data_IF_671818726423
#
_entry.id   IF_671818726423
#
_cell.length_a   1.000
_cell.length_b   1.000
_cell.length_c   1.000
_cell.angle_alpha   90.00
_cell.angle_beta   90.00
_cell.angle_gamma   90.00
#
_symmetry.space_group_name_H-M   'P 1'
#
loop_
_entity.id
_entity.type
_entity.pdbx_description
1 polymer ?
#
# COMPACT_ATOMS: atom_id res chain seq x y z
N UNK A 1 3.66 -10.46 12.18
CA UNK A 1 2.50 -10.91 11.89
C UNK A 1 1.86 -9.30 11.45
N UNK A 2 1.85 -8.92 12.68
CA UNK A 2 0.76 -7.23 11.86
C UNK A 2 1.98 -6.14 11.51
N UNK A 3 2.91 -6.38 11.95
CA UNK A 3 3.74 -5.52 10.96
C UNK A 3 4.27 -6.01 10.09
N UNK A 4 4.23 -6.97 9.69
CA UNK A 4 4.41 -8.16 8.28
C UNK A 4 2.91 -7.65 7.44
N UNK A 5 2.37 -7.27 7.93
CA UNK A 5 0.71 -7.02 6.85
C UNK A 5 0.91 -5.53 6.66
N UNK A 6 1.47 -4.72 7.68
CA UNK A 6 2.02 -3.01 7.56
C UNK A 6 2.85 -2.92 6.34
N UNK A 7 3.98 -3.36 6.55
CA UNK A 7 4.92 -3.69 5.46
C UNK A 7 4.75 -3.82 3.99
N UNK A 8 3.60 -4.81 4.09
CA UNK A 8 3.38 -5.15 2.64
C UNK A 8 2.38 -4.42 2.33
N UNK A 9 1.28 -3.57 2.88
CA UNK A 9 0.54 -2.45 2.73
C UNK A 9 1.44 -1.43 1.81
N UNK A 10 2.68 -1.21 2.69
CA UNK A 10 3.57 0.25 2.55
C UNK A 10 3.89 -0.52 1.56
N UNK A 11 4.53 -1.31 1.09
CA UNK A 11 4.93 -2.37 0.00
C UNK A 11 3.84 -1.59 -1.55
N UNK A 12 2.78 -2.04 -1.23
CA UNK A 12 1.60 -2.25 -2.32
C UNK A 12 1.28 0.05 -2.67
N UNK A 13 1.03 0.42 -1.59
CA UNK A 13 1.07 1.49 -1.67
C UNK A 13 2.33 2.72 -2.15
N UNK A 14 3.92 2.42 -1.89
CA UNK A 14 4.65 3.25 -1.99
C UNK A 14 5.04 3.13 -3.48
N UNK A 15 4.88 2.03 -4.37
CA UNK A 15 4.91 1.56 -5.24
C UNK A 15 3.92 1.43 -6.47
N UNK A 16 2.82 1.96 -6.39
CA UNK A 16 1.66 1.36 -6.93
C UNK A 16 2.00 1.82 -8.32
N UNK A 17 2.70 2.38 -9.18
CA UNK A 17 2.78 2.56 -10.24
C UNK A 17 3.79 1.17 -10.87
N UNK A 18 5.02 0.94 -10.26
CA UNK A 18 5.40 -0.39 -10.66
C UNK A 18 4.74 -1.57 -10.36
N UNK A 19 3.92 -1.89 -9.49
CA UNK A 19 3.44 -3.06 -9.20
C UNK A 19 2.60 -3.55 -9.96
N UNK A 20 2.37 -4.84 -10.27
CA UNK A 20 1.41 -5.24 -10.85
C UNK A 20 1.68 -7.00 -10.69
N UNK A 21 0.62 -7.98 -11.53
CA UNK A 21 0.77 -9.46 -11.54
C UNK A 21 1.93 -9.92 -12.01
N UNK A 22 3.24 -9.80 -11.50
CA UNK A 22 4.43 -10.39 -11.78
C UNK A 22 5.26 -10.83 -10.99
N UNK A 23 6.27 -12.06 -11.02
CA UNK A 23 6.88 -12.46 -10.29
C UNK A 23 7.46 -11.74 -9.19
N UNK A 24 7.87 -10.48 -9.23
CA UNK A 24 8.80 -9.78 -8.71
C UNK A 24 8.00 -8.83 -7.33
N UNK A 25 6.79 -8.64 -7.79
CA UNK A 25 5.65 -8.07 -6.88
C UNK A 25 4.96 -9.08 -6.17
N UNK A 26 4.46 -10.32 -6.35
CA UNK A 26 4.40 -11.34 -5.85
C UNK A 26 5.03 -12.02 -4.88
N UNK A 27 6.64 -12.43 -5.17
CA UNK A 27 7.18 -12.93 -4.65
C UNK A 27 8.16 -12.05 -3.35
N UNK A 28 7.86 -10.84 -3.69
CA UNK A 28 7.90 -9.93 -2.40
C UNK A 28 7.17 -9.57 -1.32
N UNK A 29 5.55 -9.38 -1.81
CA UNK A 29 4.59 -9.25 -0.71
C UNK A 29 4.20 -10.71 -0.30
N UNK A 30 5.12 -11.98 -0.88
CA UNK A 30 5.27 -13.65 -0.03
C UNK A 30 6.43 -13.12 0.97
N UNK A 31 7.51 -12.36 0.62
CA UNK A 31 8.30 -12.77 1.79
C UNK A 31 8.18 -11.66 2.87
N UNK A 32 7.60 -10.21 2.60
CA UNK A 32 7.34 -9.60 3.88
C UNK A 32 6.26 -10.17 4.61
N UNK A 33 5.24 -10.53 3.92
CA UNK A 33 4.52 -11.57 4.85
C UNK A 33 4.97 -12.75 5.66
N UNK A 34 5.28 -13.29 4.83
CA UNK A 34 6.28 -14.92 5.60
C UNK A 34 7.47 -13.75 6.50
N UNK A 35 7.98 -12.96 6.80
CA UNK A 35 9.05 -12.86 7.22
C UNK A 35 9.17 -13.32 8.97
N UNK A 36 10.13 -13.90 8.97
CA UNK A 36 10.55 -14.79 10.40
C UNK A 36 9.31 -15.13 11.06
N UNK A 37 8.25 -16.39 9.68
CA UNK A 37 7.08 -17.64 10.23
C UNK A 37 7.36 -18.48 9.70
N UNK A 38 8.16 -18.90 8.63
CA UNK A 38 8.71 -19.80 7.97
C UNK A 38 9.56 -20.72 8.70
N UNK A 39 9.86 -22.26 8.62
CA UNK A 39 10.82 -23.00 9.36
C UNK A 39 12.09 -23.04 8.55
N UNK A 40 11.72 -22.70 7.58
CA UNK A 40 12.85 -22.33 6.15
C UNK A 40 12.84 -20.62 6.38
N UNK A 41 13.78 -19.97 6.51
CA UNK A 41 13.88 -18.92 6.27
C UNK A 41 14.13 -18.45 5.17
N UNK A 42 14.79 -19.46 4.05
CA UNK A 42 14.88 -18.80 2.31
C UNK A 42 13.82 -19.30 1.97
N UNK A 43 12.67 -19.82 2.42
CA UNK A 43 11.37 -19.77 1.57
C UNK A 43 10.69 -18.85 1.75
N UNK A 44 10.85 -17.85 2.66
CA UNK A 44 10.16 -16.61 2.04
C UNK A 44 10.74 -15.83 0.91
N UNK A 45 9.69 -15.17 0.03
CA UNK A 45 9.51 -15.29 -1.02
C UNK A 45 10.28 -15.90 -2.36
N UNK A 46 9.83 -17.15 -2.07
CA UNK A 46 10.24 -18.19 -2.84
C UNK A 46 9.33 -19.52 -2.83
N UNK A 47 8.78 -19.87 -4.14
CA UNK A 47 8.16 -20.83 -4.39
C UNK A 47 8.76 -22.01 -4.20
N UNK A 48 7.31 -23.06 -3.44
CA UNK A 48 7.56 -23.97 -2.61
C UNK A 48 8.25 -25.20 -3.63
N UNK A 49 8.86 -26.29 -2.79
CA UNK A 49 9.37 -27.34 -3.18
C UNK A 49 9.05 -28.94 -2.57
N UNK A 50 8.24 -28.28 -1.56
CA UNK A 50 7.76 -29.24 -0.86
C UNK A 50 6.09 -29.53 -1.01
N UNK A 51 5.35 -30.76 -0.94
CA UNK A 51 4.16 -30.87 -0.70
C UNK A 51 3.74 -30.49 0.35
N UNK A 52 2.56 -29.66 0.12
CA UNK A 52 1.61 -29.12 1.63
C UNK A 52 0.02 -29.49 1.13
N UNK A 53 -0.57 -29.47 2.13
CA UNK A 53 -1.72 -29.90 2.86
C UNK A 53 -2.78 -28.37 3.15
N UNK A 54 -4.09 -28.52 2.87
CA UNK A 54 -4.80 -27.77 3.43
C UNK A 54 -5.59 -28.81 4.73
N UNK A 55 -5.37 -28.25 5.95
CA UNK A 55 -5.96 -28.81 7.39
C UNK A 55 -7.75 -28.89 6.57
N UNK A 56 -7.83 -29.82 7.51
CA UNK A 56 -9.38 -30.54 7.23
C UNK A 56 -9.89 -30.40 6.01
N UNK A 57 -9.56 -30.44 4.36
CA UNK A 57 -10.14 -30.43 3.51
C UNK A 57 -9.43 -32.01 2.70
N UNK A 58 -10.05 -32.15 1.58
CA UNK A 58 -9.94 -33.40 0.87
C UNK A 58 -8.89 -33.10 -0.70
N UNK A 59 -8.80 -31.51 -0.71
CA UNK A 59 -8.16 -31.52 -1.70
C UNK A 59 -6.55 -31.28 -1.54
N UNK A 60 -6.04 -31.84 -2.68
CA UNK A 60 -4.51 -32.05 -2.81
C UNK A 60 -4.05 -31.16 -3.68
N UNK A 61 -3.42 -30.22 -3.36
CA UNK A 61 -2.80 -28.86 -4.25
C UNK A 61 -1.60 -29.73 -5.25
N UNK A 62 -1.49 -29.36 -5.99
CA UNK A 62 -0.41 -29.53 -7.13
C UNK A 62 0.96 -29.44 -6.44
N UNK A 63 1.90 -30.76 -6.13
CA UNK A 63 2.67 -30.85 -5.91
C UNK A 63 3.73 -30.66 -6.68
N UNK A 64 4.23 -31.21 -7.90
CA UNK A 64 5.54 -31.02 -8.66
C UNK A 64 5.71 -29.56 -8.67
N UNK A 65 7.40 -29.18 -8.53
CA UNK A 65 7.77 -27.78 -8.48
C UNK A 65 7.71 -27.20 -9.74
N UNK A 66 8.38 -28.12 -10.90
CA UNK A 66 8.12 -27.29 -12.27
C UNK A 66 7.00 -27.08 -12.61
N UNK A 67 5.51 -28.09 -12.27
CA UNK A 67 4.59 -27.50 -12.61
C UNK A 67 3.59 -26.84 -12.06
N UNK A 68 3.85 -26.27 -10.26
CA UNK A 68 3.89 -24.96 -9.56
C UNK A 68 4.42 -23.77 -10.27
N UNK A 69 5.64 -23.61 -11.13
CA UNK A 69 6.09 -22.70 -11.61
C UNK A 69 5.38 -22.79 -12.76
N UNK A 70 4.89 -23.08 -13.69
CA UNK A 70 4.86 -22.84 -14.92
C UNK A 70 2.83 -22.43 -14.48
N UNK A 71 2.36 -23.25 -13.66
CA UNK A 71 1.23 -22.57 -13.08
C UNK A 71 1.08 -21.25 -12.84
N UNK A 72 2.14 -21.15 -12.02
CA UNK A 72 2.22 -19.50 -11.82
C UNK A 72 2.08 -18.42 -12.11
N UNK A 73 3.27 -18.93 -13.17
CA UNK A 73 3.22 -17.77 -14.30
C UNK A 73 2.36 -17.63 -15.07
N UNK A 74 1.39 -19.01 -15.29
CA UNK A 74 0.22 -18.72 -16.12
C UNK A 74 -0.73 -17.30 -15.59
N UNK A 75 -0.99 -17.91 -14.34
CA UNK A 75 -2.43 -17.21 -13.18
C UNK A 75 -1.78 -15.93 -13.37
N UNK A 76 -0.43 -15.46 -13.28
CA UNK A 76 -0.15 -13.98 -13.41
C UNK A 76 0.13 -13.67 -14.72
N UNK A 77 0.32 -14.00 -15.67
CA UNK A 77 -0.12 -13.37 -17.20
C UNK A 77 -1.70 -13.60 -17.11
N UNK A 78 -2.79 -14.45 -16.71
CA UNK A 78 -3.83 -14.13 -16.85
C UNK A 78 -4.60 -13.27 -16.27
N UNK A 79 -3.78 -12.77 -15.06
CA UNK A 79 -4.55 -11.52 -13.97
C UNK A 79 -4.04 -10.72 -14.50
N UNK A 80 -2.48 -10.22 -15.39
CA UNK A 80 -2.34 -8.81 -16.15
C UNK A 80 -3.16 -8.57 -17.21
N UNK A 81 -3.98 -9.44 -18.24
CA UNK A 81 -4.61 -10.21 -18.86
C UNK A 81 -6.03 -9.07 -18.71
N UNK A 82 -6.43 -9.75 -17.59
CA UNK A 82 -7.49 -9.06 -17.41
C UNK A 82 -7.99 -7.47 -16.32
N UNK A 83 -9.13 -7.41 -17.81
CA UNK A 83 -8.89 -5.52 -17.82
C UNK A 83 -9.82 -5.10 -16.55
N UNK A 84 -10.87 -5.78 -16.22
CA UNK A 84 -11.72 -5.05 -15.38
C UNK A 84 -11.06 -5.55 -13.84
N UNK A 85 -11.11 -4.27 -12.87
CA UNK A 85 -10.00 -4.64 -11.74
C UNK A 85 -11.08 -5.43 -10.68
N UNK A 86 -12.29 -5.64 -10.88
CA UNK A 86 -12.90 -6.48 -9.91
C UNK A 86 -12.82 -8.06 -10.06
N UNK A 87 -12.60 -7.94 -11.30
CA UNK A 87 -12.53 -9.34 -12.18
C UNK A 87 -11.42 -9.92 -11.74
N UNK A 88 -10.36 -8.85 -12.03
CA UNK A 88 -9.00 -9.30 -12.13
C UNK A 88 -8.71 -9.51 -10.13
N UNK A 89 -8.98 -8.73 -8.90
CA UNK A 89 -8.95 -9.24 -7.65
C UNK A 89 -9.75 -10.23 -7.60
N UNK A 90 -10.38 -10.40 -8.12
CA UNK A 90 -11.71 -11.88 -7.60
C UNK A 90 -10.59 -13.06 -8.41
N UNK A 91 -10.04 -13.25 -9.49
CA UNK A 91 -9.31 -14.30 -9.84
C UNK A 91 -8.31 -14.43 -9.71
N UNK A 92 -7.76 -13.73 -8.89
CA UNK A 92 -6.42 -13.88 -7.70
C UNK A 92 -6.53 -14.19 -6.65
N UNK A 93 -7.80 -14.61 -6.32
CA UNK A 93 -8.49 -14.29 -4.77
C UNK A 93 -8.76 -16.04 -4.77
N UNK A 94 -9.38 -16.54 -6.24
CA UNK A 94 -9.93 -18.02 -6.35
C UNK A 94 -8.11 -18.64 -6.48
N UNK A 95 -7.60 -18.19 -7.86
CA UNK A 95 -6.76 -19.07 -8.45
C UNK A 95 -5.34 -19.48 -7.79
N UNK A 96 -4.68 -17.93 -6.88
CA UNK A 96 -3.45 -18.33 -5.85
C UNK A 96 -3.41 -19.30 -4.71
N UNK A 97 -4.46 -19.07 -4.11
CA UNK A 97 -4.91 -20.33 -2.96
C UNK A 97 -5.18 -21.46 -3.31
N UNK A 98 -5.83 -21.60 -4.74
CA UNK A 98 -5.88 -22.81 -4.94
C UNK A 98 -4.63 -23.46 -5.52
N UNK A 99 -3.90 -22.69 -6.32
CA UNK A 99 -1.93 -22.93 -7.09
C UNK A 99 -1.48 -23.44 -4.93
N UNK A 100 -1.13 -22.89 -4.60
CA UNK A 100 -0.44 -22.72 -3.24
C UNK A 100 0.85 -22.78 -3.42
N UNK A 101 1.12 -21.87 -4.31
CA UNK A 101 2.82 -21.45 -4.50
C UNK A 101 3.51 -21.81 -3.33
N UNK A 102 3.29 -21.28 -2.56
CA UNK A 102 4.40 -20.94 -0.68
C UNK A 102 3.52 -22.09 -0.06
N UNK A 103 4.77 -22.03 0.49
CA UNK A 103 5.05 -23.13 2.20
C UNK A 103 4.56 -22.53 2.70
N UNK A 104 3.44 -21.62 2.95
CA UNK A 104 2.70 -21.31 4.18
C UNK A 104 2.11 -19.39 3.62
N UNK A 105 1.12 -19.19 4.04
CA UNK A 105 1.17 -17.83 4.01
C UNK A 105 -0.01 -17.51 2.27
N UNK A 106 -0.25 -18.38 1.74
CA UNK A 106 -1.45 -18.35 0.44
C UNK A 106 -2.16 -17.65 0.70
N UNK A 107 -3.35 -17.87 1.79
CA UNK A 107 -4.65 -17.17 1.76
C UNK A 107 -4.12 -15.64 1.83
N UNK A 108 -3.02 -15.08 2.56
CA UNK A 108 -2.80 -13.99 3.31
C UNK A 108 -2.17 -12.91 1.45
N UNK A 109 -1.20 -13.63 1.29
CA UNK A 109 -0.61 -12.85 -0.23
C UNK A 109 -1.85 -13.16 -1.07
N UNK A 110 -2.35 -13.90 -1.43
CA UNK A 110 -3.72 -13.48 -2.17
C UNK A 110 -5.35 -12.19 -1.97
N UNK A 111 -5.40 -12.23 -0.42
CA UNK A 111 -6.18 -11.06 0.58
C UNK A 111 -5.48 -9.91 0.03
N UNK A 112 -3.86 -9.84 -0.02
CA UNK A 112 -3.62 -8.97 -0.91
C UNK A 112 -2.84 -8.26 -1.47
N UNK A 113 -2.84 -9.28 -2.67
CA UNK A 113 -2.76 -9.14 -4.27
C UNK A 113 -4.06 -8.57 -5.01
N UNK A 114 -5.16 -9.19 -4.14
CA UNK A 114 -6.71 -8.90 -4.94
C UNK A 114 -6.91 -6.94 -4.53
N UNK A 115 -5.53 -6.89 -3.69
CA UNK A 115 -5.91 -5.22 -3.56
C UNK A 115 -4.98 -4.32 -4.80
N UNK A 116 -3.83 -4.80 -5.93
CA UNK A 116 -3.48 -4.57 -6.54
C UNK A 116 -3.85 -3.82 -7.74
N UNK A 117 -5.05 -4.23 -8.15
CA UNK A 117 -5.97 -3.49 -9.29
C UNK A 117 -6.89 -2.15 -8.74
N UNK A 118 -7.28 -2.81 -7.55
CA UNK A 118 -7.91 -1.56 -7.06
C UNK A 118 -7.16 -0.54 -6.39
N UNK A 119 -5.97 -0.76 -6.10
CA UNK A 119 -4.84 0.34 -5.67
C UNK A 119 -4.32 1.56 -6.95
N UNK A 120 -4.37 0.44 -7.93
CA UNK A 120 -3.58 1.00 -9.55
C UNK A 120 -4.97 1.96 -10.04
N UNK A 121 -6.30 1.39 -9.54
CA UNK A 121 -7.56 2.08 -10.33
C UNK A 121 -7.96 3.22 -9.24
N UNK A 122 -7.24 3.59 -8.24
CA UNK A 122 -7.73 4.58 -7.07
C UNK A 122 -9.19 3.85 -6.76
N UNK A 123 -9.02 2.82 -6.69
CA UNK A 123 -10.32 2.40 -5.49
C UNK A 123 -10.17 1.86 -4.61
N UNK A 124 -11.51 2.30 -3.64
CA UNK A 124 -11.58 1.55 -2.20
C UNK A 124 -10.74 0.07 -2.26
N UNK A 125 -9.80 -0.18 -1.29
CA UNK A 125 -8.79 -1.41 -0.69
C UNK A 125 -10.14 -2.34 -0.47
N UNK A 126 -9.95 -3.71 -0.50
CA UNK A 126 -10.48 -4.98 -0.14
C UNK A 126 -10.10 -4.31 1.12
N UNK A 127 -10.90 -4.99 2.24
CA UNK A 127 -10.65 -5.30 3.23
C UNK A 127 -11.99 -6.98 4.15
N UNK A 128 -10.82 -7.55 4.71
CA UNK A 128 -11.67 -8.80 5.24
C UNK A 128 -12.46 -8.39 6.79
N UNK A 129 -12.12 -7.59 7.38
CA UNK A 129 -12.11 -7.11 8.79
C UNK A 129 -13.76 -7.57 9.55
N UNK A 130 -14.17 -7.06 8.62
CA UNK A 130 -15.71 -7.67 9.03
C UNK A 130 -15.87 -8.87 8.04
N UNK A 131 -15.64 -9.93 7.37
CA UNK A 131 -15.61 -11.22 7.13
C UNK A 131 -15.48 -12.01 7.69
N UNK A 132 -16.46 -12.85 8.40
CA UNK A 132 -16.49 -13.47 9.76
C UNK A 132 -15.90 -15.10 8.67
N UNK A 133 -14.85 -15.61 9.81
CA UNK A 133 -13.68 -16.66 9.16
C UNK A 133 -14.37 -18.03 8.64
N UNK A 134 -15.25 -18.44 9.33
CA UNK A 134 -16.20 -19.19 9.03
C UNK A 134 -16.60 -19.47 7.72
N UNK A 135 -17.30 -18.33 7.46
CA UNK A 135 -18.04 -18.13 5.76
C UNK A 135 -16.77 -17.76 4.99
N UNK A 136 -15.18 -16.96 5.02
CA UNK A 136 -14.65 -17.43 4.30
C UNK A 136 -14.01 -18.67 4.25
N UNK A 137 -14.19 -19.23 5.42
CA UNK A 137 -13.89 -21.08 5.21
C UNK A 137 -14.24 -21.56 4.39
N UNK A 138 -15.62 -22.02 4.52
CA UNK A 138 -16.68 -22.49 3.86
C UNK A 138 -16.56 -21.99 2.00
N UNK A 139 -16.46 -20.87 1.82
CA UNK A 139 -16.12 -20.36 0.40
C UNK A 139 -14.90 -20.61 -0.28
N UNK A 140 -14.04 -20.71 0.48
CA UNK A 140 -12.54 -21.06 -0.09
C UNK A 140 -12.78 -23.03 -0.60
N UNK A 141 -13.32 -23.23 0.68
CA UNK A 141 -13.54 -25.24 0.87
C UNK A 141 -14.39 -25.28 -0.86
N UNK A 142 -15.10 -24.43 -0.84
CA UNK A 142 -15.89 -24.49 -1.98
C UNK A 142 -15.08 -24.68 -3.38
N UNK A 143 -14.52 -23.78 -3.39
CA UNK A 143 -13.40 -23.57 -4.69
C UNK A 143 -12.67 -25.00 -4.90
N UNK A 144 -12.05 -25.49 -3.42
CA UNK A 144 -10.99 -26.67 -3.58
C UNK A 144 -11.41 -27.71 -3.59
N UNK A 145 -12.24 -28.15 -2.60
CA UNK A 145 -13.55 -29.44 -2.65
C UNK A 145 -14.53 -29.87 -4.27
N UNK A 146 -15.05 -28.46 -4.33
CA UNK A 146 -16.14 -28.69 -5.14
C UNK A 146 -15.57 -27.78 -6.34
N UNK A 147 -14.56 -27.20 -7.00
CA UNK A 147 -14.30 -26.09 -8.41
C UNK A 147 -15.43 -25.25 -8.29
N UNK A 148 -16.17 -24.79 -7.33
CA UNK A 148 -16.96 -23.94 -7.38
C UNK A 148 -17.01 -22.49 -6.87
N UNK A 149 -16.91 -21.37 -7.52
CA UNK A 149 -16.88 -20.28 -7.09
C UNK A 149 -18.15 -19.03 -6.55
N UNK A 150 -18.71 -20.28 -6.40
CA UNK A 150 -19.90 -18.82 -6.35
C UNK A 150 -20.21 -18.36 -4.69
N UNK A 151 -20.03 -18.88 -3.72
CA UNK A 151 -19.56 -18.71 -2.29
C UNK A 151 -18.76 -17.81 -2.21
N UNK A 152 -17.60 -17.58 -2.70
CA UNK A 152 -16.43 -17.18 -2.56
C UNK A 152 -16.83 -15.78 -3.55
N UNK A 153 -17.27 -15.65 -4.68
CA UNK A 153 -17.96 -14.15 -5.36
C UNK A 153 -18.95 -13.45 -4.72
N UNK A 154 -19.76 -14.20 -4.15
CA UNK A 154 -20.85 -13.46 -2.98
C UNK A 154 -19.99 -13.12 -1.80
N UNK A 155 -18.92 -13.51 -1.23
CA UNK A 155 -18.50 -13.14 -0.04
C UNK A 155 -17.71 -12.25 -0.20
N UNK A 156 -16.93 -12.02 -1.53
CA UNK A 156 -15.81 -10.72 -2.32
C UNK A 156 -16.82 -9.57 -2.75
N UNK A 157 -18.00 -10.04 -3.03
CA UNK A 157 -18.99 -8.51 -3.36
C UNK A 157 -19.27 -8.09 -1.87
N UNK A 158 -19.72 -9.17 -1.30
CA UNK A 158 -20.52 -8.30 0.23
C UNK A 158 -19.15 -7.57 1.33
N UNK A 159 -17.88 -8.13 0.82
CA UNK A 159 -16.80 -8.08 1.66
C UNK A 159 -16.09 -6.35 0.90
N UNK A 160 -16.43 -6.17 -0.28
CA UNK A 160 -16.21 -5.08 -0.98
C UNK A 160 -17.39 -4.31 -0.72
N UNK A 161 -18.58 -4.20 -0.95
CA UNK A 161 -19.15 -3.36 -0.29
C UNK A 161 -18.95 -2.39 0.40
N UNK A 162 -18.70 -3.42 1.71
CA UNK A 162 -18.64 -3.12 3.02
C UNK A 162 -16.94 -1.98 3.55
N UNK A 163 -16.11 -2.75 2.07
CA UNK A 163 -15.05 -1.90 2.48
C UNK A 163 -15.09 -0.07 1.74
N UNK A 164 -15.78 -0.31 0.74
CA UNK A 164 -16.54 0.79 -0.37
C UNK A 164 -17.11 1.75 0.83
N UNK A 165 -18.31 1.26 1.34
CA UNK A 165 -19.04 2.46 2.40
C UNK A 165 -17.73 2.59 3.62
N UNK A 166 -16.96 2.10 4.45
CA UNK A 166 -16.33 2.11 5.14
C UNK A 166 -15.15 3.29 4.78
N UNK A 167 -14.66 3.14 3.42
CA UNK A 167 -13.46 4.67 3.07
C UNK A 167 -14.52 5.53 2.52
N UNK A 168 -15.67 5.35 2.16
CA UNK A 168 -16.41 6.47 2.35
C UNK A 168 -16.67 7.02 3.66
N UNK A 169 -17.39 6.68 4.02
CA UNK A 169 -17.30 7.09 5.89
C UNK A 169 -15.91 7.95 6.39
N UNK A 170 -14.85 7.16 6.32
CA UNK A 170 -13.92 8.04 6.53
C UNK A 170 -13.33 8.78 5.81
N UNK A 171 -13.66 9.00 4.54
CA UNK A 171 -13.43 10.25 3.82
C UNK A 171 -14.23 11.50 3.92
N UNK A 172 -15.58 10.89 4.43
CA UNK A 172 -16.40 12.55 4.85
C UNK A 172 -15.92 12.86 6.33
N UNK A 173 -15.25 12.52 7.02
CA UNK A 173 -14.36 12.78 8.38
C UNK A 173 -12.99 13.14 8.14
N UNK A 174 -12.77 12.89 7.26
CA UNK A 174 -11.25 13.09 6.85
C UNK A 174 -11.49 14.17 5.66
N UNK A 175 -11.63 15.50 5.81
CA UNK A 175 -12.03 16.44 4.89
C UNK A 175 -10.96 16.13 4.07
N UNK A 176 -11.36 16.66 2.43
CA UNK A 176 -10.45 16.40 1.00
C UNK A 176 -9.12 17.20 1.11
N UNK A 177 -8.25 16.26 0.81
CA UNK A 177 -6.41 16.74 0.93
C UNK A 177 -6.36 18.00 0.17
N UNK A 178 -6.40 18.77 0.23
CA UNK A 178 -5.62 19.96 -0.24
C UNK A 178 -4.97 19.65 -1.81
N UNK A 179 -5.55 19.27 -2.64
CA UNK A 179 -4.86 19.18 -4.04
C UNK A 179 -3.28 19.85 -4.64
N UNK A 180 -3.45 21.00 -4.41
CA UNK A 180 -2.47 21.45 -4.00
C UNK A 180 -1.07 21.24 -3.35
N UNK A 181 -1.23 21.34 -1.70
CA UNK A 181 -0.66 20.32 -1.16
C UNK A 181 0.06 18.85 -1.50
N UNK A 182 -1.08 18.22 -2.05
CA UNK A 182 -0.63 16.62 -2.60
C UNK A 182 0.44 16.90 -3.85
N UNK A 183 -0.10 17.93 -4.63
CA UNK A 183 1.04 18.03 -6.01
C UNK A 183 2.16 18.08 -5.12
N UNK A 184 2.72 19.90 -4.41
CA UNK A 184 3.60 20.05 -4.51
C UNK A 184 4.45 19.71 -2.95
N UNK A 185 3.92 18.24 -2.31
CA UNK A 185 4.00 17.61 -0.91
C UNK A 185 5.89 17.71 -1.11
N UNK A 186 6.70 17.48 -2.00
CA UNK A 186 7.57 17.14 -1.82
C UNK A 186 8.42 18.53 -2.03
N UNK A 187 8.33 19.32 -2.86
CA UNK A 187 8.84 20.59 -3.05
C UNK A 187 8.50 21.63 -1.38
N UNK A 188 7.28 21.18 -0.46
CA UNK A 188 6.61 21.64 0.62
C UNK A 188 8.27 21.80 1.84
N UNK A 189 7.73 19.90 1.44
CA UNK A 189 9.07 19.69 2.53
C UNK A 189 10.30 19.80 2.42
N UNK A 190 10.94 19.84 1.38
CA UNK A 190 12.37 20.08 1.32
C UNK A 190 12.83 21.57 1.33
N UNK A 191 11.79 22.74 0.90
CA UNK A 191 11.95 23.87 1.18
C UNK A 191 11.75 24.35 2.77
N UNK A 192 10.84 23.65 3.33
CA UNK A 192 10.60 23.95 4.52
C UNK A 192 11.53 23.69 5.59
N UNK A 193 12.14 21.88 5.02
CA UNK A 193 13.08 21.61 5.77
C UNK A 193 14.49 22.05 5.23
N UNK A 194 15.09 22.88 4.51
CA UNK A 194 16.15 23.67 4.28
C UNK A 194 16.28 25.08 4.67
N UNK A 195 15.24 25.85 5.06
CA UNK A 195 14.77 27.42 5.64
C UNK A 195 15.00 27.30 7.42
N UNK A 196 15.02 25.56 7.94
CA UNK A 196 15.00 25.59 9.17
C UNK A 196 16.67 24.91 9.32
N UNK A 197 16.83 23.64 8.89
CA UNK A 197 18.41 24.02 9.19
C UNK A 197 19.39 25.14 8.35
N UNK A 198 19.15 25.91 7.49
CA UNK A 198 19.66 27.19 7.07
C UNK A 198 19.71 28.18 8.46
N UNK A 199 18.09 28.00 9.08
CA UNK A 199 17.97 28.99 10.31
C UNK A 199 17.68 30.29 9.51
N UNK A 200 16.88 30.14 8.64
CA UNK A 200 16.44 31.27 7.87
C UNK A 200 15.39 32.42 8.89
N UNK A 201 15.73 33.47 9.32
CA UNK A 201 14.75 34.44 10.13
C UNK A 201 13.66 34.95 9.45
N UNK A 202 12.78 36.05 9.76
CA UNK A 202 11.26 36.21 8.94
C UNK A 202 11.61 36.91 8.33
N UNK A 203 12.77 37.69 8.26
CA UNK A 203 13.17 39.37 7.27
C UNK A 203 13.87 38.41 5.93
N UNK A 204 14.11 37.20 5.94
CA UNK A 204 14.43 36.88 4.97
C UNK A 204 13.67 35.44 3.84
N UNK A 205 12.90 35.25 5.11
CA UNK A 205 12.04 33.94 4.35
C UNK A 205 11.30 33.86 3.08
N UNK A 206 10.50 35.02 2.98
CA UNK A 206 9.64 35.12 1.81
C UNK A 206 10.19 35.68 1.15
N UNK A 207 11.62 36.78 0.86
CA UNK A 207 12.47 36.38 -0.37
C UNK A 207 12.78 34.86 -1.00
N UNK A 208 13.51 34.35 0.23
CA UNK A 208 13.53 32.88 0.33
C UNK A 208 12.97 31.87 -0.73
N UNK A 209 11.91 32.31 -0.20
CA UNK A 209 11.01 31.02 -0.32
C UNK A 209 10.47 31.24 -2.00
N UNK A 210 10.12 32.90 -2.61
CA UNK A 210 10.03 33.54 -3.50
C UNK A 210 10.84 33.06 -4.57
N UNK A 211 12.50 33.10 -4.56
CA UNK A 211 13.28 32.72 -5.15
C UNK A 211 13.07 31.44 -5.51
N UNK A 212 12.83 30.49 -4.41
CA UNK A 212 13.05 29.05 -4.72
C UNK A 212 11.93 28.86 -5.68
N UNK A 213 10.17 29.12 -5.31
CA UNK A 213 9.26 29.35 -6.18
C UNK A 213 9.59 29.42 -7.49
N UNK A 214 9.95 30.50 -7.91
CA UNK A 214 10.28 30.76 -9.26
C UNK A 214 11.52 29.68 -10.14
N UNK A 215 12.54 29.00 -8.99
CA UNK A 215 12.79 28.15 -10.24
C UNK A 215 12.18 26.25 -10.45
N UNK A 216 11.27 26.19 -8.95
CA UNK A 216 10.97 24.65 -9.29
C UNK A 216 9.28 24.78 -9.49
N UNK A 217 8.93 25.94 -9.08
CA UNK A 217 7.05 25.92 -9.11
C UNK A 217 6.43 26.27 -10.26
N UNK A 218 5.69 25.77 -10.87
CA UNK A 218 5.03 25.89 -12.41
C UNK A 218 4.90 27.68 -12.07
N UNK A 219 4.60 28.60 -13.08
CA UNK A 219 3.88 29.84 -12.76
C UNK A 219 2.57 29.85 -12.62
N UNK A 220 1.76 29.91 -12.50
CA UNK A 220 0.15 29.76 -12.57
C UNK A 220 0.14 29.27 -10.73
N UNK A 221 1.41 28.70 -10.32
CA UNK A 221 0.89 28.10 -9.01
C UNK A 221 2.04 28.80 -7.80
N UNK A 222 2.88 29.19 -8.54
CA UNK A 222 4.03 30.35 -7.75
C UNK A 222 3.08 31.01 -6.36
N UNK A 223 2.23 31.42 -6.55
CA UNK A 223 1.94 32.42 -5.08
C UNK A 223 1.11 31.59 -4.49
N UNK A 224 0.36 30.26 -4.89
CA UNK A 224 0.03 29.74 -3.49
C UNK A 224 0.52 29.24 -3.09
N UNK A 225 2.14 28.80 -3.67
CA UNK A 225 2.89 27.76 -3.35
C UNK A 225 3.58 28.45 -1.86
N UNK A 226 4.02 29.97 -2.34
CA UNK A 226 4.65 30.96 -1.33
C UNK A 226 3.15 30.97 -0.61
N UNK A 227 2.25 31.48 -0.37
CA UNK A 227 1.49 31.77 0.45
C UNK A 227 1.47 30.25 1.59
N UNK A 228 1.25 29.27 1.19
CA UNK A 228 0.95 27.61 1.83
C UNK A 228 2.71 28.09 2.54
N UNK A 229 3.20 28.02 2.07
CA UNK A 229 4.87 27.96 2.64
C UNK A 229 4.69 29.08 4.23
N UNK A 230 5.10 30.01 3.58
CA UNK A 230 4.72 30.78 4.80
C UNK A 230 3.43 30.63 5.81
N UNK A 231 2.62 29.94 5.64
CA UNK A 231 1.32 29.31 6.41
C UNK A 231 2.08 28.53 7.56
N UNK A 232 2.47 27.93 6.54
CA UNK A 232 3.45 26.16 7.32
C UNK A 232 4.35 26.88 8.28
N UNK A 233 5.56 27.56 7.61
CA UNK A 233 6.37 27.62 8.41
C UNK A 233 6.00 28.67 10.14
N UNK A 234 5.13 29.26 10.03
CA UNK A 234 4.31 30.58 10.42
C UNK A 234 3.72 29.37 11.63
N UNK A 235 3.20 28.09 11.06
CA UNK A 235 2.21 27.20 12.51
C UNK A 235 3.02 26.47 12.80
N UNK A 236 4.43 26.33 12.88
CA UNK A 236 5.47 25.50 13.61
C UNK A 236 5.60 25.36 14.49
N UNK A 237 5.37 24.43 15.52
CA UNK A 237 5.56 23.95 16.78
C UNK A 237 5.54 22.39 17.10
N UNK A 238 6.31 22.48 17.92
CA UNK A 238 7.22 20.95 18.56
C UNK A 238 6.32 19.79 18.10
N UNK A 239 5.23 20.29 18.27
CA UNK A 239 4.11 18.79 17.63
C UNK A 239 4.00 18.42 16.54
N UNK A 240 4.36 18.83 15.69
CA UNK A 240 4.22 19.20 14.24
C UNK A 240 5.92 19.70 13.07
N UNK A 241 6.79 19.55 13.48
CA UNK A 241 7.89 20.07 12.34
C UNK A 241 8.35 18.66 12.25
N UNK A 242 8.18 17.66 12.56
CA UNK A 242 8.74 15.89 12.60
C UNK A 242 8.44 15.58 11.30
N UNK A 243 7.50 15.92 10.93
CA UNK A 243 6.87 15.86 9.19
C UNK A 243 7.68 16.15 8.33
N UNK A 244 8.46 17.24 8.87
CA UNK A 244 9.72 17.62 7.37
C UNK A 244 11.03 16.91 7.99
N UNK A 245 10.85 15.94 8.67
CA UNK A 245 12.10 15.05 8.94
C UNK A 245 13.38 16.11 9.63
N UNK A 246 12.93 16.74 10.76
CA UNK A 246 13.55 17.68 11.03
C UNK A 246 14.18 17.35 12.77
N UNK A 247 15.04 17.53 13.22
CA UNK A 247 15.55 17.02 14.17
C UNK A 247 14.92 17.85 15.62
N UNK A 248 14.85 17.92 16.95
CA UNK A 248 14.69 18.87 17.51
C UNK A 248 15.80 20.04 18.11
N UNK A 249 17.11 19.56 17.63
CA UNK A 249 18.27 20.53 17.63
C UNK A 249 18.22 21.49 16.88
N UNK A 250 17.91 20.71 15.37
CA UNK A 250 17.78 22.30 14.47
C UNK A 250 16.61 22.97 14.44
N UNK A 251 15.34 22.05 15.02
CA UNK A 251 13.84 22.85 15.04
C UNK A 251 14.67 24.37 16.73
N UNK A 252 15.13 24.04 17.31
CA UNK A 252 15.12 24.79 18.64
C UNK A 252 16.36 26.15 17.95
N UNK A 253 17.11 25.27 17.31
CA UNK A 253 18.16 26.50 16.66
C UNK A 253 17.23 27.03 15.92
N UNK A 254 16.40 26.74 14.80
CA UNK A 254 16.02 27.73 13.93
C UNK A 254 14.91 29.08 14.40
N UNK A 255 13.83 28.32 15.63
CA UNK A 255 13.21 29.18 16.65
C UNK A 255 13.92 30.62 17.18
N UNK A 256 15.18 30.12 17.69
CA UNK A 256 15.36 31.38 18.43
C UNK A 256 15.77 32.55 17.17
N UNK A 257 16.03 32.12 15.88
CA UNK A 257 16.67 33.26 14.78
C UNK A 257 14.95 33.68 14.45
N UNK A 258 14.05 32.83 14.25
CA UNK A 258 12.62 32.97 13.76
C UNK A 258 12.20 34.09 14.49
N UNK A 259 12.11 33.59 16.01
CA UNK A 259 11.28 34.84 17.19
C UNK A 259 12.20 36.29 17.43
N UNK A 260 13.72 36.05 16.87
CA UNK A 260 14.68 36.89 16.80
C UNK A 260 14.17 38.25 16.20
N UNK A 261 13.18 39.48 16.47
CA UNK A 261 12.89 40.61 16.00
C UNK A 261 13.79 41.55 15.35
#
# INVERSE_FOLDING_TARGET
>A
MILNHKDAIEFLVSAADDIGFNRYTILVLHGLLANNLLVDPSAAGRLRYIAVGIERSAFHPLEVPQLIEEAFDKILATADAIVDPFEQAFFVMVQLPYLQPFDDVNKRVSRLAANIPLIKNNLSPLSFADVPRQAYTEAVLGVYELNQIDLLKDLFVWAYERSAARYAAVRQSLGEPDPFRLRYRAELRELVADLIRGCTGRKGAAARIAAWAAERVDPADRERFVEITETELTGLHEGNFARYQIRPSEFAAWRKVWEAK
#
